data_IF_658381917248
#
_entry.id   IF_658381917248
#
_cell.length_a   1.000
_cell.length_b   1.000
_cell.length_c   1.000
_cell.angle_alpha   90.00
_cell.angle_beta   90.00
_cell.angle_gamma   90.00
#
_symmetry.space_group_name_H-M   'P 1'
#
loop_
_entity.id
_entity.type
_entity.pdbx_description
1 polymer ?
#
# COMPACT_ATOMS: atom_id res chain seq x y z
N UNK A 1 10.74 12.74 -7.22
CA UNK A 1 9.65 12.09 -6.79
C UNK A 1 9.48 11.83 -5.38
N UNK A 2 8.63 12.55 -4.74
CA UNK A 2 8.77 12.35 -3.46
C UNK A 2 7.80 11.00 -2.93
N UNK A 3 8.27 9.98 -1.84
CA UNK A 3 7.04 8.57 -1.93
C UNK A 3 6.25 9.62 -0.78
N UNK A 4 4.91 8.77 -0.80
CA UNK A 4 3.59 9.24 -0.57
C UNK A 4 2.84 8.70 0.33
N UNK A 5 3.62 8.09 1.72
CA UNK A 5 3.36 7.17 2.76
C UNK A 5 1.32 7.98 2.95
N UNK A 6 1.27 8.85 2.90
CA UNK A 6 -0.04 9.37 3.33
C UNK A 6 -0.23 10.60 2.22
N UNK A 7 -1.76 10.41 1.93
CA UNK A 7 -2.80 11.22 1.23
C UNK A 7 -3.78 12.05 1.99
N UNK A 8 -4.00 13.16 1.06
CA UNK A 8 -5.05 13.48 1.47
C UNK A 8 -6.01 13.93 0.70
N UNK A 9 -7.08 13.71 0.72
CA UNK A 9 -8.10 13.53 -0.28
C UNK A 9 -9.83 13.37 0.05
N UNK A 10 -10.79 14.39 -0.65
CA UNK A 10 -11.64 14.84 -0.47
C UNK A 10 -12.88 14.05 -1.58
N UNK A 11 -13.58 13.14 -0.53
CA UNK A 11 -14.68 12.18 -1.40
C UNK A 11 -16.31 12.67 -0.86
N UNK A 12 -16.54 12.83 -2.38
CA UNK A 12 -18.07 13.75 -2.07
C UNK A 12 -18.73 12.55 -2.82
N UNK A 13 -20.03 11.81 -1.92
CA UNK A 13 -21.03 10.84 -2.39
C UNK A 13 -21.92 11.57 -3.63
N UNK A 14 -22.44 10.90 -4.38
CA UNK A 14 -23.65 11.44 -4.70
C UNK A 14 -24.87 11.87 -4.65
N UNK A 15 -25.79 13.00 -4.39
CA UNK A 15 -26.79 13.39 -3.75
C UNK A 15 -27.82 12.88 -4.36
N UNK A 16 -29.10 12.69 -3.74
CA UNK A 16 -30.30 11.82 -4.29
C UNK A 16 -31.04 12.59 -5.10
N UNK A 17 -31.70 12.02 -6.48
CA UNK A 17 -32.36 13.02 -7.19
C UNK A 17 -33.77 13.45 -6.34
N UNK A 18 -34.05 14.24 -6.92
CA UNK A 18 -35.82 14.97 -6.15
C UNK A 18 -36.82 14.29 -6.93
N UNK A 19 -37.86 14.06 -5.95
CA UNK A 19 -39.11 13.39 -6.49
C UNK A 19 -39.73 14.40 -7.37
N UNK A 20 -40.52 14.14 -8.34
CA UNK A 20 -41.52 14.57 -9.21
C UNK A 20 -42.79 15.20 -8.37
N UNK A 21 -43.44 16.04 -8.81
CA UNK A 21 -44.52 16.38 -9.07
C UNK A 21 -45.42 16.49 -10.49
N UNK A 22 -46.03 15.42 -10.61
CA UNK A 22 -46.99 14.99 -11.71
C UNK A 22 -48.53 14.55 -11.39
N UNK A 23 -49.03 14.98 -12.71
CA UNK A 23 -50.34 14.90 -12.73
C UNK A 23 -50.65 14.21 -14.44
N UNK A 24 -51.25 13.26 -14.14
CA UNK A 24 -51.41 12.75 -15.54
C UNK A 24 -52.69 13.34 -16.51
N UNK A 25 -52.36 13.66 -17.58
CA UNK A 25 -53.08 14.96 -18.74
C UNK A 25 -53.56 13.64 -20.12
N UNK A 26 -54.72 13.82 -20.07
CA UNK A 26 -54.85 13.08 -21.31
C UNK A 26 -56.09 13.48 -21.92
N UNK A 27 -56.55 13.21 -23.29
CA UNK A 27 -57.27 14.59 -24.22
C UNK A 27 -58.57 14.35 -23.36
N UNK A 28 -59.12 13.43 -22.90
CA UNK A 28 -60.87 12.85 -22.51
C UNK A 28 -60.89 13.46 -20.87
N UNK A 29 -59.44 12.99 -20.03
CA UNK A 29 -60.14 12.91 -18.57
C UNK A 29 -59.16 14.53 -18.09
N UNK A 30 -59.94 15.36 -17.25
CA UNK A 30 -59.76 16.71 -17.44
C UNK A 30 -59.40 16.89 -16.15
N UNK A 31 -59.10 16.02 -14.90
CA UNK A 31 -58.30 15.80 -13.90
C UNK A 31 -57.83 14.50 -13.38
N UNK A 32 -56.70 14.34 -14.06
CA UNK A 32 -56.07 12.89 -13.60
C UNK A 32 -55.28 12.67 -12.44
N UNK A 33 -55.11 11.74 -11.84
CA UNK A 33 -54.90 11.61 -10.90
C UNK A 33 -53.12 11.96 -10.78
N UNK A 34 -52.10 11.84 -9.50
CA UNK A 34 -50.81 11.62 -9.39
C UNK A 34 -50.01 11.18 -10.34
N UNK A 35 -48.77 11.47 -10.66
CA UNK A 35 -48.03 10.22 -11.49
C UNK A 35 -46.39 10.98 -11.59
N UNK A 36 -45.92 11.84 -10.32
CA UNK A 36 -44.83 11.99 -10.54
C UNK A 36 -44.14 10.79 -9.82
N UNK A 37 -43.01 10.41 -10.28
CA UNK A 37 -42.35 9.26 -10.51
C UNK A 37 -41.25 9.95 -8.89
N UNK A 38 -39.85 8.70 -7.99
CA UNK A 38 -39.32 9.26 -7.37
C UNK A 38 -38.01 9.52 -8.11
N UNK A 39 -37.22 10.60 -7.88
CA UNK A 39 -35.34 10.63 -7.65
C UNK A 39 -34.83 9.34 -7.16
N UNK A 40 -34.13 8.62 -8.38
CA UNK A 40 -32.83 7.96 -7.74
C UNK A 40 -31.78 8.30 -6.39
N UNK A 41 -31.59 7.42 -6.24
CA UNK A 41 -30.29 7.29 -5.01
C UNK A 41 -29.03 7.88 -5.64
N UNK A 42 -28.16 8.46 -5.18
CA UNK A 42 -27.05 9.01 -5.36
C UNK A 42 -25.94 7.81 -5.29
N UNK A 43 -25.03 7.68 -6.37
CA UNK A 43 -24.24 6.70 -5.86
C UNK A 43 -22.93 7.01 -4.62
N UNK A 44 -22.54 6.26 -4.30
CA UNK A 44 -21.56 6.00 -3.24
C UNK A 44 -19.99 6.05 -3.28
N UNK A 45 -19.18 6.36 -2.38
CA UNK A 45 -17.85 6.18 -3.06
C UNK A 45 -17.50 5.01 -1.66
N UNK A 46 -16.61 4.58 -2.31
CA UNK A 46 -15.93 3.13 -2.14
C UNK A 46 -14.44 3.02 -2.36
N UNK A 47 -13.67 2.61 -1.37
CA UNK A 47 -12.24 2.38 -0.97
C UNK A 47 -12.04 1.19 -1.22
N UNK A 48 -11.48 0.54 -2.74
CA UNK A 48 -10.80 -0.76 -2.78
C UNK A 48 -9.44 -0.91 -3.03
N UNK A 49 -9.32 -2.38 -1.75
CA UNK A 49 -7.58 -2.85 -1.97
C UNK A 49 -7.32 -3.39 -3.08
N UNK A 50 -6.09 -3.02 -3.62
CA UNK A 50 -5.71 -3.80 -4.81
C UNK A 50 -3.70 -4.08 -4.41
N UNK A 51 -3.51 -5.24 -4.70
CA UNK A 51 -2.18 -5.92 -4.57
C UNK A 51 -1.42 -5.38 -5.77
N UNK A 52 -1.88 -5.02 -6.97
CA UNK A 52 -0.92 -4.16 -8.20
C UNK A 52 -0.56 -2.74 -7.92
N UNK A 53 -1.17 -2.13 -7.25
CA UNK A 53 -0.74 -0.39 -6.51
C UNK A 53 -0.17 -0.68 -4.98
N UNK A 54 1.10 -0.28 -5.52
CA UNK A 54 2.23 -0.06 -3.94
C UNK A 54 2.09 1.26 -3.43
N UNK A 55 1.90 2.24 -4.01
CA UNK A 55 2.36 3.71 -3.19
C UNK A 55 0.87 4.49 -3.38
N UNK A 56 0.72 5.65 -2.42
CA UNK A 56 -0.39 6.79 -2.44
C UNK A 56 0.07 7.55 -3.60
N UNK A 57 0.69 7.46 -4.20
CA UNK A 57 1.23 8.95 -5.18
C UNK A 57 0.54 9.42 -6.13
N UNK A 58 -0.17 8.40 -6.41
CA UNK A 58 -1.52 9.11 -7.56
C UNK A 58 -2.40 9.67 -6.91
N UNK A 59 -2.93 10.00 -5.87
CA UNK A 59 -3.63 10.70 -5.01
C UNK A 59 -3.02 12.05 -4.73
N UNK A 60 -1.85 12.88 -5.33
CA UNK A 60 -1.20 14.29 -5.11
C UNK A 60 -1.86 14.75 -6.38
N UNK A 61 -2.33 13.93 -7.43
CA UNK A 61 -2.86 14.64 -8.61
C UNK A 61 -3.84 14.60 -8.69
N UNK A 62 -4.85 13.60 -8.30
CA UNK A 62 -6.35 13.56 -8.28
C UNK A 62 -6.48 13.87 -6.88
N UNK A 63 -7.55 14.16 -6.05
CA UNK A 63 -7.46 14.56 -5.08
C UNK A 63 -8.71 14.90 -4.33
N UNK A 64 -9.90 14.49 -5.85
CA UNK A 64 -11.16 15.00 -5.10
C UNK A 64 -11.57 13.80 -6.16
N UNK A 65 -12.47 13.04 -5.51
CA UNK A 65 -13.16 11.77 -5.73
C UNK A 65 -14.71 12.06 -5.70
N UNK A 66 -15.53 12.21 -7.14
CA UNK A 66 -17.06 12.20 -6.34
C UNK A 66 -17.99 10.99 -7.42
N UNK A 67 -18.98 11.30 -7.03
CA UNK A 67 -19.86 9.78 -7.51
C UNK A 67 -20.71 10.46 -7.73
N UNK A 68 -21.48 9.93 -8.96
CA UNK A 68 -22.80 10.33 -9.55
C UNK A 68 -23.94 10.36 -8.56
N UNK A 69 -24.55 11.63 -9.34
CA UNK A 69 -25.44 11.93 -8.41
C UNK A 69 -26.89 11.37 -9.26
N UNK A 70 -28.21 10.85 -8.17
CA UNK A 70 -29.22 10.40 -8.77
C UNK A 70 -29.56 11.03 -10.06
N UNK A 71 -30.41 10.84 -10.51
CA UNK A 71 -31.65 11.61 -11.46
C UNK A 71 -32.48 11.52 -11.02
N UNK A 72 -32.87 12.81 -11.46
CA UNK A 72 -35.19 13.18 -10.67
C UNK A 72 -35.75 12.51 -11.10
N UNK A 73 -37.27 12.32 -10.51
CA UNK A 73 -38.15 11.75 -10.60
C UNK A 73 -38.87 12.38 -12.32
N UNK A 74 -39.67 11.92 -12.68
CA UNK A 74 -40.24 12.28 -14.00
C UNK A 74 -42.15 12.50 -13.95
N UNK A 75 -42.63 12.96 -14.48
CA UNK A 75 -44.21 12.24 -14.55
C UNK A 75 -44.46 11.02 -15.17
N UNK A 76 -45.90 10.76 -15.67
CA UNK A 76 -46.29 9.25 -15.86
C UNK A 76 -44.93 8.27 -15.11
N UNK A 77 -45.09 8.35 -14.07
CA UNK A 77 -44.76 7.38 -13.06
C UNK A 77 -43.34 7.40 -13.26
N UNK A 78 -42.49 7.25 -13.89
CA UNK A 78 -41.18 7.30 -14.15
C UNK A 78 -40.34 6.95 -13.32
N UNK A 79 -39.91 6.46 -12.51
CA UNK A 79 -38.11 6.70 -11.62
C UNK A 79 -37.27 7.21 -11.77
N UNK A 80 -36.54 8.08 -11.38
CA UNK A 80 -35.29 8.10 -11.56
C UNK A 80 -33.88 7.48 -11.62
N UNK A 81 -33.18 7.31 -12.21
CA UNK A 81 -32.23 6.18 -12.45
C UNK A 81 -30.98 6.69 -11.16
N UNK A 82 -30.86 5.28 -10.20
CA UNK A 82 -29.56 5.54 -9.10
C UNK A 82 -28.43 6.36 -9.77
N UNK A 83 -27.62 6.94 -9.36
CA UNK A 83 -26.31 7.59 -10.28
C UNK A 83 -25.15 5.85 -9.71
N UNK A 84 -23.78 6.09 -10.32
CA UNK A 84 -22.81 5.17 -10.48
C UNK A 84 -22.20 5.37 -9.21
N UNK A 85 -21.72 4.58 -8.71
CA UNK A 85 -20.51 4.01 -7.85
C UNK A 85 -19.32 5.05 -8.26
N UNK A 86 -18.27 5.88 -7.42
CA UNK A 86 -16.67 6.03 -7.31
C UNK A 86 -16.49 4.80 -6.67
N UNK A 87 -15.04 4.37 -7.49
CA UNK A 87 -14.11 3.55 -7.01
C UNK A 87 -12.85 3.86 -6.65
N UNK A 88 -12.24 4.23 -5.83
CA UNK A 88 -10.99 4.60 -5.48
C UNK A 88 -10.07 3.55 -5.47
N UNK A 89 -8.74 2.80 -5.73
CA UNK A 89 -7.95 1.29 -5.49
C UNK A 89 -7.08 2.11 -4.55
N UNK A 90 -6.55 1.66 -3.60
CA UNK A 90 -5.43 1.76 -2.84
C UNK A 90 -4.69 0.20 -3.04
N UNK A 91 -3.24 1.03 -2.22
CA UNK A 91 -2.60 -0.55 -1.59
C UNK A 91 -2.91 -0.96 -0.88
N UNK A 92 -3.01 -2.38 -0.54
CA UNK A 92 -3.17 -3.12 0.32
C UNK A 92 -2.38 -2.53 1.89
N UNK A 93 -3.00 -3.03 2.82
CA UNK A 93 -2.28 -1.74 3.97
C UNK A 93 -2.76 -0.52 4.21
N UNK A 94 -4.13 0.30 3.09
CA UNK A 94 -3.78 1.27 3.86
C UNK A 94 -4.80 1.50 4.54
N UNK A 95 -4.98 2.35 5.87
CA UNK A 95 -5.46 2.58 6.45
C UNK A 95 -6.11 3.98 6.17
N UNK A 96 -7.91 3.93 6.37
CA UNK A 96 -8.10 5.30 5.70
C UNK A 96 -9.38 5.89 7.52
N UNK A 97 -8.73 7.29 7.40
CA UNK A 97 -8.46 8.19 8.79
C UNK A 97 -9.73 9.23 8.24
N UNK A 98 -10.79 9.55 8.93
CA UNK A 98 -11.33 10.82 8.98
C UNK A 98 -10.36 11.82 9.70
N UNK A 99 -10.34 12.64 8.68
CA UNK A 99 -9.57 14.18 8.81
C UNK A 99 -10.40 14.95 9.68
N UNK A 100 -11.75 15.14 10.20
CA UNK A 100 -12.63 16.04 10.75
C UNK A 100 -12.69 15.65 12.27
N UNK A 101 -12.78 13.76 12.96
CA UNK A 101 -13.41 13.25 13.52
C UNK A 101 -11.70 12.66 13.70
N UNK A 102 -10.87 12.65 13.25
CA UNK A 102 -9.77 11.87 13.99
C UNK A 102 -9.91 9.93 14.01
N UNK A 103 -11.13 9.60 13.45
CA UNK A 103 -11.72 8.55 13.43
C UNK A 103 -10.93 7.47 12.48
N UNK A 104 -10.53 6.33 13.08
CA UNK A 104 -10.67 4.78 11.62
C UNK A 104 -11.73 4.68 11.16
N UNK A 105 -11.65 4.83 9.67
CA UNK A 105 -12.95 4.16 9.39
C UNK A 105 -12.73 2.60 9.15
N UNK A 106 -11.30 2.17 8.87
CA UNK A 106 -11.19 0.86 8.12
C UNK A 106 -9.83 0.56 7.72
N UNK A 107 -9.33 -0.33 7.95
CA UNK A 107 -8.47 -0.74 7.28
C UNK A 107 -8.54 -1.52 6.29
N UNK A 108 -7.60 -1.69 5.33
CA UNK A 108 -7.75 -2.48 3.65
C UNK A 108 -6.59 -3.63 4.33
N UNK A 109 -6.63 -4.59 4.71
CA UNK A 109 -5.54 -5.39 4.91
C UNK A 109 -5.43 -6.19 3.92
N UNK A 110 -6.40 -6.68 3.06
CA UNK A 110 -6.40 -7.36 1.82
C UNK A 110 -6.81 -7.42 0.35
N UNK A 111 -5.77 -7.79 -0.71
CA UNK A 111 -6.89 -7.91 -1.84
C UNK A 111 -8.18 -7.67 -2.47
N UNK A 112 -8.87 -6.95 -2.69
CA UNK A 112 -10.19 -6.82 -3.34
C UNK A 112 -11.11 -6.68 -2.07
N UNK A 113 -10.46 -5.92 -0.73
CA UNK A 113 -10.94 -5.66 0.66
C UNK A 113 -11.75 -3.88 -0.09
N UNK A 114 -13.17 -4.08 0.53
CA UNK A 114 -13.61 -2.53 0.12
C UNK A 114 -14.59 -2.28 1.37
N UNK A 115 -14.21 -0.73 1.18
CA UNK A 115 -14.55 0.11 2.68
C UNK A 115 -15.37 1.16 1.93
N UNK A 116 -16.95 1.55 2.56
CA UNK A 116 -17.71 2.83 2.55
C UNK A 116 -17.26 3.70 2.52
N UNK A 117 -16.62 4.69 2.18
CA UNK A 117 -16.01 6.10 2.86
C UNK A 117 -16.97 6.81 2.88
N UNK A 118 -18.08 7.14 1.64
CA UNK A 118 -19.00 7.63 1.94
C UNK A 118 -19.98 7.30 1.27
N UNK A 119 -21.58 7.71 2.16
CA UNK A 119 -22.86 6.64 1.55
C UNK A 119 -23.01 8.37 0.51
N UNK A 120 -24.11 7.23 -0.42
CA UNK A 120 -24.49 8.09 -1.70
C UNK A 120 -26.20 8.54 -0.92
N UNK A 121 -26.67 9.95 -0.90
CA UNK A 121 -27.80 10.19 -0.58
C UNK A 121 -29.38 9.54 -1.04
N UNK A 122 -30.44 9.20 -0.53
CA UNK A 122 -31.45 8.61 -0.60
C UNK A 122 -32.33 9.72 -1.78
N UNK A 123 -33.16 8.73 -2.96
CA UNK A 123 -33.70 9.49 -3.70
C UNK A 123 -35.49 10.25 -3.14
N UNK A 124 -35.58 11.31 -3.08
CA UNK A 124 -36.61 12.36 -2.99
C UNK A 124 -37.87 11.44 -3.40
N UNK A 125 -38.76 11.34 -2.86
CA UNK A 125 -40.48 11.06 -2.63
C UNK A 125 -41.50 11.81 -3.77
N UNK A 126 -41.66 11.40 -5.19
CA UNK A 126 -42.66 12.30 -5.76
C UNK A 126 -44.04 11.92 -4.74
N UNK A 127 -44.89 12.91 -5.72
CA UNK A 127 -46.29 13.04 -5.08
C UNK A 127 -47.07 11.91 -5.22
N UNK A 128 -46.93 10.94 -5.24
CA UNK A 128 -47.57 9.39 -5.66
C UNK A 128 -47.63 8.70 -4.19
N UNK A 129 -46.54 8.89 -3.55
CA UNK A 129 -46.44 8.39 -2.61
C UNK A 129 -47.18 9.27 -1.14
N UNK A 130 -47.46 10.86 -1.28
CA UNK A 130 -48.65 11.25 -0.68
C UNK A 130 -49.63 11.58 -0.87
N UNK A 131 -50.37 10.07 -1.33
CA UNK A 131 -51.46 10.32 -1.88
C UNK A 131 -52.44 9.62 -1.02
N UNK A 132 -53.16 10.15 -0.08
CA UNK A 132 -54.34 9.26 0.68
C UNK A 132 -55.50 9.50 0.48
N UNK A 133 -56.27 8.82 1.40
CA UNK A 133 -57.93 8.76 1.01
C UNK A 133 -58.61 10.43 0.96
N UNK A 134 -57.90 11.30 2.13
CA UNK A 134 -58.25 12.49 2.40
C UNK A 134 -57.51 13.50 1.04
N UNK A 135 -55.97 13.26 0.98
CA UNK A 135 -55.37 13.97 0.10
C UNK A 135 -54.90 12.94 -1.62
N UNK A 136 -56.23 13.19 -2.31
CA UNK A 136 -56.33 12.52 -3.58
C UNK A 136 -55.61 13.22 -4.62
N UNK A 137 -54.90 14.52 -4.86
CA UNK A 137 -53.72 15.43 -5.22
C UNK A 137 -52.81 15.92 -4.83
N UNK A 138 -52.37 15.50 -4.09
CA UNK A 138 -50.96 15.89 -3.11
C UNK A 138 -50.02 16.44 -4.44
N UNK A 139 -49.83 17.57 -3.98
CA UNK A 139 -48.96 18.86 -4.98
C UNK A 139 -47.23 19.12 -4.59
N UNK A 140 -46.87 17.72 -2.70
CA UNK A 140 -45.45 18.26 -2.64
C UNK A 140 -45.03 16.96 -3.07
N UNK A 141 -44.05 16.89 -3.50
CA UNK A 141 -42.70 16.03 -3.29
C UNK A 141 -41.62 16.21 -2.23
N UNK A 142 -40.46 15.43 -2.17
CA UNK A 142 -39.52 15.80 -1.38
C UNK A 142 -38.30 15.82 -1.86
N UNK A 143 -36.93 16.65 -2.06
CA UNK A 143 -35.29 16.30 -2.40
C UNK A 143 -35.35 15.50 -2.33
N UNK A 144 -34.47 15.40 -3.28
CA UNK A 144 -33.25 14.20 -2.38
C UNK A 144 -32.45 14.64 -1.16
N UNK A 145 -31.48 13.36 -0.25
CA UNK A 145 -31.03 13.66 0.38
C UNK A 145 -29.61 14.09 -0.25
N UNK A 146 -28.59 14.74 0.73
CA UNK A 146 -27.20 14.87 0.39
C UNK A 146 -26.86 13.81 0.58
N UNK A 147 -25.50 13.66 -0.38
CA UNK A 147 -24.60 12.78 -0.14
C UNK A 147 -23.83 12.74 0.60
N UNK A 148 -22.82 11.66 1.49
CA UNK A 148 -21.83 12.40 2.51
C UNK A 148 -20.67 13.07 2.02
N UNK A 149 -20.24 13.98 2.53
CA UNK A 149 -18.75 14.54 2.12
C UNK A 149 -17.82 14.41 3.27
N UNK A 150 -16.75 13.96 3.28
CA UNK A 150 -15.31 13.80 4.04
C UNK A 150 -14.43 13.48 3.49
N UNK A 151 -13.33 14.94 4.59
CA UNK A 151 -11.91 14.82 3.96
C UNK A 151 -11.20 13.57 4.98
N UNK A 152 -10.45 12.75 4.04
CA UNK A 152 -9.99 11.48 4.14
C UNK A 152 -8.48 11.53 3.97
N UNK A 153 -7.63 11.10 5.24
CA UNK A 153 -6.32 10.82 5.59
C UNK A 153 -5.98 9.79 4.54
N UNK A 154 -5.30 8.88 3.89
CA UNK A 154 -4.86 7.49 3.73
C UNK A 154 -3.51 7.47 4.18
N UNK A 155 -3.14 6.55 5.22
CA UNK A 155 -2.22 6.31 5.35
C UNK A 155 -1.75 4.38 5.20
N UNK A 156 -0.31 4.33 4.58
CA UNK A 156 -0.02 3.00 4.04
C UNK A 156 0.83 2.84 5.62
N UNK A 157 0.16 1.55 6.60
CA UNK A 157 0.89 0.63 6.71
C UNK A 157 2.03 -0.35 6.67
N UNK A 158 2.33 -0.71 5.28
CA UNK A 158 3.36 -1.66 4.86
C UNK A 158 4.85 -0.33 4.78
N UNK A 159 5.64 -1.00 5.46
CA UNK A 159 7.19 -0.20 5.46
C UNK A 159 8.11 -0.59 4.21
N UNK A 160 8.01 -2.07 3.89
CA UNK A 160 9.14 -2.50 2.91
C UNK A 160 8.72 -3.88 2.39
N UNK A 161 9.08 -4.52 1.45
CA UNK A 161 8.91 -5.63 0.38
C UNK A 161 10.12 -6.47 0.78
N UNK A 162 11.75 -5.77 0.79
CA UNK A 162 12.69 -6.13 1.14
C UNK A 162 13.56 -5.82 2.60
N UNK A 163 14.11 -6.45 3.19
CA UNK A 163 14.70 -6.31 4.23
C UNK A 163 16.11 -6.40 4.61
N UNK A 164 17.32 -5.53 4.45
CA UNK A 164 18.46 -5.44 4.41
C UNK A 164 18.86 -5.45 6.08
N UNK A 165 20.14 -6.72 6.02
CA UNK A 165 20.66 -7.38 6.90
C UNK A 165 22.18 -7.34 6.74
N UNK A 166 22.55 -6.92 7.69
CA UNK A 166 24.40 -6.66 7.20
C UNK A 166 24.79 -5.90 8.58
N UNK A 167 25.90 -5.90 8.65
CA UNK A 167 26.68 -5.33 9.82
C UNK A 167 26.94 -4.07 9.31
N UNK A 168 27.20 -2.60 10.67
CA UNK A 168 27.26 -1.38 10.26
C UNK A 168 28.78 -1.11 8.94
N UNK A 169 28.56 -0.65 8.57
CA UNK A 169 29.43 0.00 7.72
C UNK A 169 29.51 -1.15 6.29
N UNK A 170 28.51 -2.51 6.47
CA UNK A 170 28.30 -3.04 5.19
C UNK A 170 28.17 -2.54 4.15
N UNK A 171 27.02 -0.94 3.91
CA UNK A 171 27.08 -0.34 2.81
C UNK A 171 25.12 -0.55 2.29
N UNK A 172 24.74 -1.12 3.71
CA UNK A 172 23.41 -0.79 3.53
C UNK A 172 22.96 0.55 2.78
N UNK A 173 23.04 1.56 3.13
CA UNK A 173 22.46 3.01 2.88
C UNK A 173 23.00 3.18 1.39
N UNK A 174 24.06 2.60 1.85
CA UNK A 174 24.60 3.15 0.28
C UNK A 174 24.58 2.53 -1.14
N UNK A 175 24.03 0.90 -0.68
CA UNK A 175 23.12 0.52 -2.03
C UNK A 175 21.39 0.77 -1.95
N UNK A 176 20.83 1.39 -0.68
CA UNK A 176 19.82 1.79 -0.92
C UNK A 176 19.91 3.12 -1.67
N UNK A 177 20.65 3.98 -1.73
CA UNK A 177 21.36 5.13 -2.20
C UNK A 177 21.14 4.59 -3.83
N UNK A 178 21.80 3.66 -4.08
CA UNK A 178 22.15 3.32 -4.83
C UNK A 178 21.44 2.75 -6.36
N UNK A 179 20.31 1.93 -5.90
CA UNK A 179 19.10 1.73 -6.20
C UNK A 179 18.00 2.44 -6.58
N UNK A 180 18.03 2.98 -5.50
CA UNK A 180 16.16 4.02 -5.55
C UNK A 180 16.40 4.90 -5.84
N UNK A 181 14.78 4.80 -7.14
CA UNK A 181 14.63 5.71 -8.16
C UNK A 181 14.42 7.22 -7.30
N UNK A 182 14.41 7.51 -6.24
CA UNK A 182 13.44 8.41 -5.27
C UNK A 182 14.96 8.73 -4.20
N UNK A 183 15.28 9.80 -3.91
CA UNK A 183 16.42 10.41 -2.78
C UNK A 183 15.55 9.56 -1.64
N UNK A 184 16.51 8.94 -1.13
CA UNK A 184 16.09 7.90 0.57
C UNK A 184 15.43 8.67 1.19
N UNK A 185 14.67 8.65 1.78
CA UNK A 185 14.04 9.09 2.98
C UNK A 185 13.77 8.52 4.26
N UNK A 186 14.80 9.62 5.11
CA UNK A 186 14.00 9.11 6.76
C UNK A 186 13.05 9.61 6.93
N UNK A 187 12.54 8.39 7.46
CA UNK A 187 11.26 8.14 7.95
C UNK A 187 10.95 8.91 9.26
N UNK A 188 9.97 9.71 9.79
CA UNK A 188 9.47 9.63 10.84
C UNK A 188 8.30 9.31 11.59
N UNK A 189 8.80 7.56 11.60
CA UNK A 189 7.29 6.66 12.49
C UNK A 189 7.06 6.65 13.81
N UNK A 190 5.99 6.70 13.93
CA UNK A 190 5.71 7.01 15.37
C UNK A 190 6.04 5.40 16.59
N UNK A 191 6.75 4.68 15.78
CA UNK A 191 6.79 3.61 16.50
C UNK A 191 8.55 3.06 16.46
N UNK A 192 9.50 3.75 15.69
CA UNK A 192 10.61 4.13 15.40
C UNK A 192 11.41 5.37 16.31
N UNK A 193 12.50 4.83 16.73
CA UNK A 193 13.39 5.33 18.14
C UNK A 193 14.48 6.39 16.87
N UNK A 194 14.74 5.22 15.80
CA UNK A 194 15.83 5.57 15.02
C UNK A 194 15.02 5.48 13.65
N UNK A 195 14.89 6.28 12.77
CA UNK A 195 14.57 6.23 11.36
C UNK A 195 15.02 5.53 10.54
N UNK A 196 14.50 4.51 10.10
CA UNK A 196 14.83 3.90 9.11
C UNK A 196 15.21 4.49 7.69
N UNK A 197 16.18 3.65 6.83
CA UNK A 197 16.32 4.38 5.44
C UNK A 197 15.44 3.51 4.35
N UNK A 198 14.45 4.33 3.95
CA UNK A 198 13.91 3.68 3.15
C UNK A 198 14.12 4.32 1.39
N UNK A 199 14.19 3.33 0.57
CA UNK A 199 14.52 3.27 -0.71
C UNK A 199 13.55 2.37 -1.70
N UNK A 200 12.93 3.51 -2.65
CA UNK A 200 11.89 2.76 -3.44
C UNK A 200 12.68 2.63 -5.18
N UNK A 201 12.93 1.37 -5.40
CA UNK A 201 12.81 0.59 -6.56
C UNK A 201 12.28 0.83 -7.90
N UNK A 202 12.58 1.16 -8.54
CA UNK A 202 11.80 1.03 -9.65
C UNK A 202 12.48 0.22 -10.78
N UNK A 203 12.12 -0.77 -11.43
CA UNK A 203 12.88 -1.92 -12.41
C UNK A 203 12.53 -1.59 -13.46
N UNK A 204 11.09 -1.51 -13.55
CA UNK A 204 9.88 -1.11 -15.02
C UNK A 204 9.01 0.19 -14.56
N UNK A 205 8.43 0.72 -15.19
CA UNK A 205 7.06 1.19 -15.36
C UNK A 205 6.36 0.86 -14.51
N UNK A 206 5.63 1.08 -13.56
CA UNK A 206 4.53 0.22 -12.90
C UNK A 206 5.30 -1.24 -11.73
N UNK A 207 6.13 -1.26 -11.74
CA UNK A 207 6.99 -2.27 -11.55
C UNK A 207 8.19 -1.90 -10.38
N UNK A 208 7.32 -1.51 -9.21
CA UNK A 208 8.52 -1.24 -8.03
C UNK A 208 8.05 -1.52 -6.39
N UNK A 209 9.38 -1.84 -5.94
CA UNK A 209 9.41 -2.32 -4.64
C UNK A 209 10.10 -1.45 -3.29
N UNK A 210 9.63 -1.43 -2.05
CA UNK A 210 10.51 -0.78 -1.47
C UNK A 210 11.06 -1.57 -0.80
N UNK A 211 12.91 -0.77 -0.62
CA UNK A 211 13.72 -1.44 0.13
C UNK A 211 14.10 -0.84 1.88
N UNK A 212 13.77 -1.18 2.91
CA UNK A 212 14.63 -1.10 4.78
C UNK A 212 15.39 -1.28 4.43
N UNK A 213 16.64 -0.72 4.98
CA UNK A 213 17.30 -0.71 5.99
C UNK A 213 16.87 -1.15 7.64
N UNK A 214 17.78 -2.29 7.62
CA UNK A 214 16.84 -2.60 9.46
C UNK A 214 18.65 -2.36 9.97
N UNK A 215 18.15 -1.15 11.20
CA UNK A 215 18.77 -0.69 11.94
C UNK A 215 19.06 -1.78 13.15
N UNK A 216 19.61 -1.55 13.64
CA UNK A 216 19.87 -2.55 15.45
C UNK A 216 19.56 -3.45 15.71
N UNK A 217 19.99 -4.30 14.91
CA UNK A 217 20.34 -5.74 14.73
C UNK A 217 21.57 -5.69 15.72
N UNK A 218 22.78 -5.13 15.46
CA UNK A 218 23.92 -5.41 16.16
C UNK A 218 24.37 -4.55 17.13
N UNK A 219 23.08 -3.19 17.02
CA UNK A 219 23.62 -1.81 17.74
C UNK A 219 22.98 -2.54 19.63
N UNK A 220 23.67 -3.27 20.53
CA UNK A 220 23.29 -2.95 22.03
C UNK A 220 22.28 -3.99 22.46
N UNK A 221 21.42 -4.30 21.80
CA UNK A 221 19.95 -4.77 21.74
C UNK A 221 19.92 -5.35 22.68
N UNK A 222 21.09 -6.26 23.34
CA UNK A 222 20.88 -6.49 24.67
C UNK A 222 20.70 -5.37 26.36
N UNK A 223 21.00 -4.53 26.38
CA UNK A 223 20.72 -3.41 27.78
C UNK A 223 20.13 -1.96 27.37
N UNK A 224 19.11 -2.49 27.35
CA UNK A 224 17.60 -1.92 28.00
C UNK A 224 16.88 -0.91 27.03
N UNK A 225 16.94 -0.52 25.45
CA UNK A 225 16.23 0.31 24.87
C UNK A 225 15.15 -0.41 24.18
N UNK A 226 14.00 0.10 24.09
CA UNK A 226 12.86 -1.37 23.83
C UNK A 226 12.52 -1.22 22.30
N UNK A 227 13.51 -1.30 21.34
CA UNK A 227 13.97 -1.33 20.41
C UNK A 227 13.66 -2.46 19.22
N UNK A 228 13.85 -3.51 19.65
CA UNK A 228 13.85 -4.87 18.66
C UNK A 228 12.62 -5.25 18.26
N UNK A 229 11.70 -5.77 19.23
CA UNK A 229 10.26 -6.62 18.78
C UNK A 229 9.73 -5.87 17.87
N UNK A 230 9.19 -4.59 18.11
CA UNK A 230 8.27 -4.12 17.00
C UNK A 230 8.61 -3.97 15.46
N UNK A 231 10.07 -3.39 15.24
CA UNK A 231 10.81 -3.38 14.46
C UNK A 231 11.05 -4.83 13.39
N UNK A 232 11.52 -5.55 13.94
CA UNK A 232 11.80 -7.30 13.71
C UNK A 232 10.26 -7.68 13.22
N UNK A 233 9.08 -7.56 14.51
CA UNK A 233 7.71 -7.59 13.57
C UNK A 233 7.45 -6.88 12.05
N UNK A 234 7.55 -5.36 11.60
CA UNK A 234 7.43 -5.58 10.67
C UNK A 234 8.94 -6.10 9.44
N UNK A 235 9.98 -6.34 10.00
CA UNK A 235 10.75 -7.73 9.29
C UNK A 235 10.26 -8.80 9.28
N UNK A 236 9.56 -9.33 9.64
CA UNK A 236 8.08 -10.24 9.70
C UNK A 236 7.37 -10.54 8.49
N UNK A 237 7.08 -8.57 8.14
CA UNK A 237 6.11 -8.50 6.77
C UNK A 237 6.81 -8.60 5.22
N UNK A 238 8.07 -8.74 5.47
CA UNK A 238 9.52 -8.53 4.35
C UNK A 238 9.08 -9.75 3.39
N UNK A 239 9.24 -10.10 2.08
CA UNK A 239 9.17 -10.88 1.59
C UNK A 239 10.65 -11.39 1.46
N UNK A 240 11.29 -11.00 1.19
CA UNK A 240 12.68 -11.17 1.14
C UNK A 240 13.66 -10.50 1.62
N UNK A 241 15.06 -11.23 2.53
CA UNK A 241 16.13 -10.53 3.11
C UNK A 241 17.31 -10.46 1.95
N UNK A 242 17.54 -9.19 1.94
CA UNK A 242 19.41 -8.74 1.24
C UNK A 242 20.31 -9.26 2.42
N UNK A 243 21.18 -10.26 2.57
CA UNK A 243 21.93 -10.19 3.25
C UNK A 243 23.27 -9.37 3.29
N UNK A 244 23.64 -8.13 3.11
CA UNK A 244 24.96 -7.49 3.19
C UNK A 244 26.06 -7.74 3.90
N UNK A 245 27.28 -8.47 3.04
CA UNK A 245 28.42 -8.38 4.10
C UNK A 245 29.81 -7.71 3.26
N UNK A 246 30.48 -7.45 3.97
CA UNK A 246 31.36 -6.49 3.66
C UNK A 246 32.51 -7.91 3.35
N UNK A 247 33.26 -7.88 2.09
CA UNK A 247 34.52 -9.11 1.60
C UNK A 247 35.58 -8.20 2.12
N UNK A 248 35.85 -7.15 1.93
CA UNK A 248 37.02 -6.13 2.19
C UNK A 248 36.91 -4.68 3.55
N UNK A 249 37.31 -5.74 4.54
CA UNK A 249 37.16 -5.17 5.71
C UNK A 249 38.45 -4.39 6.20
N UNK A 250 38.43 -2.89 5.55
CA UNK A 250 39.82 -2.15 5.36
C UNK A 250 40.03 -2.01 7.32
N UNK A 251 41.57 -1.87 7.17
CA UNK A 251 42.00 -1.37 8.72
C UNK A 251 41.01 -0.59 9.56
N UNK A 252 40.17 -0.73 10.15
CA UNK A 252 38.88 0.33 11.10
C UNK A 252 37.52 -0.22 10.08
N UNK A 253 37.39 -1.51 9.63
CA UNK A 253 36.00 -2.31 10.16
C UNK A 253 36.09 -2.89 11.44
N UNK A 254 34.96 -3.82 11.77
CA UNK A 254 34.81 -5.00 12.80
C UNK A 254 36.08 -5.46 12.85
N UNK A 255 37.41 -5.22 13.84
CA UNK A 255 38.48 -5.98 13.88
C UNK A 255 38.44 -7.30 13.93
N UNK A 256 38.86 -8.44 13.08
CA UNK A 256 39.32 -10.06 12.73
C UNK A 256 38.29 -10.55 13.07
N UNK A 257 36.79 -10.03 12.73
CA UNK A 257 35.55 -10.84 11.93
C UNK A 257 35.73 -10.87 10.85
N UNK A 258 35.54 -12.69 10.36
CA UNK A 258 35.77 -12.85 9.47
C UNK A 258 34.09 -13.08 8.46
N UNK A 259 33.92 -12.59 7.02
CA UNK A 259 32.80 -12.23 6.11
C UNK A 259 31.59 -13.66 6.64
N UNK A 260 32.22 -14.75 6.38
CA UNK A 260 31.32 -16.35 7.35
C UNK A 260 31.01 -15.59 8.41
N UNK A 261 31.71 -15.42 9.95
CA UNK A 261 31.23 -15.08 11.11
C UNK A 261 30.56 -14.03 10.97
N UNK A 262 30.48 -13.15 10.23
CA UNK A 262 29.55 -11.73 10.64
C UNK A 262 28.20 -12.30 9.97
N UNK A 263 27.97 -13.27 9.19
CA UNK A 263 26.71 -14.04 8.50
C UNK A 263 26.16 -14.58 9.91
N UNK A 264 27.02 -15.80 10.39
CA UNK A 264 26.60 -16.56 11.32
C UNK A 264 25.97 -15.53 12.48
N UNK A 265 26.79 -14.75 13.01
CA UNK A 265 26.54 -13.63 13.77
C UNK A 265 24.85 -13.24 13.91
N UNK A 266 25.01 -12.73 12.73
CA UNK A 266 23.42 -12.02 12.16
C UNK A 266 22.49 -13.42 12.10
N UNK A 267 22.52 -14.24 11.83
CA UNK A 267 21.65 -16.08 11.81
C UNK A 267 21.53 -16.24 13.54
N UNK A 268 22.17 -15.75 14.10
CA UNK A 268 22.46 -16.57 15.24
C UNK A 268 21.27 -15.23 15.94
N UNK A 269 21.24 -14.33 15.74
CA UNK A 269 20.46 -13.03 16.45
C UNK A 269 19.11 -12.93 15.93
N UNK A 270 19.26 -13.25 14.23
CA UNK A 270 17.50 -13.53 13.91
C UNK A 270 17.29 -14.51 14.20
N UNK A 271 17.79 -15.80 14.87
CA UNK A 271 17.35 -16.88 16.04
C UNK A 271 16.50 -16.82 16.94
N UNK A 272 17.47 -15.88 17.99
CA UNK A 272 17.31 -15.41 19.38
C UNK A 272 16.18 -14.53 19.21
N UNK A 273 15.65 -14.06 18.26
CA UNK A 273 14.24 -13.33 18.16
C UNK A 273 13.32 -13.68 17.38
N UNK A 274 13.49 -14.55 16.64
CA UNK A 274 12.40 -15.18 16.31
C UNK A 274 12.83 -16.02 15.04
N UNK A 275 12.82 -17.41 15.27
CA UNK A 275 13.16 -18.54 14.35
C UNK A 275 12.77 -18.89 13.15
N UNK A 276 11.31 -17.87 12.63
CA UNK A 276 10.69 -17.58 11.64
C UNK A 276 11.46 -16.97 10.53
N UNK A 277 12.03 -16.07 10.90
CA UNK A 277 12.81 -14.96 10.25
C UNK A 277 14.12 -15.89 9.56
N UNK A 278 14.69 -16.73 9.91
CA UNK A 278 15.51 -17.53 9.35
C UNK A 278 14.91 -18.66 8.32
N UNK A 279 13.64 -18.77 8.28
CA UNK A 279 13.13 -19.62 7.45
C UNK A 279 12.66 -18.81 6.20
N UNK A 280 13.14 -17.56 5.88
CA UNK A 280 12.51 -16.56 4.97
C UNK A 280 13.50 -16.72 3.94
N UNK A 281 13.34 -16.54 2.88
CA UNK A 281 14.17 -16.15 1.51
C UNK A 281 14.91 -15.37 1.28
N UNK A 282 15.87 -15.57 1.75
CA UNK A 282 17.38 -14.80 2.33
C UNK A 282 18.58 -15.07 1.22
N UNK A 283 19.06 -13.54 0.72
CA UNK A 283 19.92 -13.82 -0.91
C UNK A 283 21.39 -12.77 0.20
N UNK A 284 22.48 -14.19 -0.51
CA UNK A 284 23.81 -13.05 -0.20
C UNK A 284 24.43 -12.37 -0.86
N UNK A 285 24.68 -10.65 -0.25
CA UNK A 285 24.63 -9.51 -1.38
C UNK A 285 26.61 -9.29 -0.89
N UNK A 286 27.26 -10.04 -1.84
CA UNK A 286 28.62 -9.54 -0.86
C UNK A 286 29.53 -8.19 -1.73
N UNK A 287 29.59 -7.11 -0.97
CA UNK A 287 29.51 -5.89 -1.26
C UNK A 287 31.09 -5.55 -1.08
N UNK A 288 31.19 -4.48 -1.49
CA UNK A 288 32.86 -4.01 -1.51
C UNK A 288 33.68 -4.70 -2.44
N UNK A 289 33.19 -5.24 -3.75
CA UNK A 289 34.24 -6.00 -4.87
C UNK A 289 34.75 -4.46 -5.36
N UNK A 290 34.60 -4.19 -5.41
CA UNK A 290 35.62 -2.25 -6.00
C UNK A 290 36.86 -2.37 -5.48
N UNK A 291 36.94 -3.03 -4.25
CA UNK A 291 38.35 -3.17 -3.55
C UNK A 291 39.12 -4.05 -3.60
N UNK A 292 39.33 -5.00 -4.59
CA UNK A 292 39.61 -6.55 -4.88
C UNK A 292 39.75 -6.33 -6.42
N UNK A 293 40.55 -7.29 -7.06
CA UNK A 293 40.49 -7.38 -8.84
C UNK A 293 39.23 -8.43 -8.66
N UNK A 294 39.07 -8.14 -9.76
CA UNK A 294 37.70 -8.98 -10.33
C UNK A 294 37.98 -10.74 -10.33
N UNK A 295 38.65 -11.31 -10.41
CA UNK A 295 39.18 -12.77 -10.47
C UNK A 295 39.66 -12.99 -8.63
N UNK A 296 39.68 -11.93 -7.87
CA UNK A 296 40.34 -12.10 -6.75
C UNK A 296 38.73 -12.31 -5.62
N UNK A 297 38.11 -11.26 -6.05
CA UNK A 297 36.85 -10.72 -6.18
C UNK A 297 35.94 -12.10 -5.64
N UNK A 298 35.61 -12.41 -6.55
CA UNK A 298 35.11 -13.94 -7.23
C UNK A 298 35.49 -15.24 -6.54
N UNK A 299 36.96 -15.26 -6.71
CA UNK A 299 37.29 -16.44 -5.77
C UNK A 299 37.36 -16.56 -3.99
N UNK A 300 37.27 -15.06 -3.26
CA UNK A 300 36.68 -14.37 -1.88
C UNK A 300 35.49 -14.96 -1.66
N UNK A 301 34.60 -14.26 -2.75
CA UNK A 301 32.80 -14.92 -2.95
C UNK A 301 32.54 -16.10 -2.84
N UNK A 302 33.18 -17.29 -3.61
CA UNK A 302 33.01 -18.24 -3.68
C UNK A 302 33.30 -19.01 -2.53
N UNK A 303 34.58 -19.00 -1.80
CA UNK A 303 35.30 -18.96 -0.26
C UNK A 303 34.34 -19.40 0.59
N UNK A 304 33.85 -17.79 0.56
CA UNK A 304 32.91 -17.54 1.55
C UNK A 304 31.45 -18.80 1.74
N UNK A 305 31.07 -18.24 0.34
CA UNK A 305 29.79 -19.04 -0.05
C UNK A 305 29.81 -20.95 0.41
N UNK A 306 31.10 -21.16 0.48
CA UNK A 306 31.34 -22.50 -0.07
C UNK A 306 31.58 -22.63 1.64
N UNK A 307 32.39 -21.58 2.59
CA UNK A 307 32.12 -22.22 4.09
C UNK A 307 30.89 -21.82 4.83
N UNK A 308 30.64 -21.18 4.21
CA UNK A 308 28.79 -20.80 5.05
C UNK A 308 28.18 -22.24 4.62
N UNK A 309 28.14 -22.83 3.05
CA UNK A 309 27.46 -24.18 3.26
C UNK A 309 25.74 -23.54 2.40
N UNK A 310 26.06 -22.20 1.64
CA UNK A 310 24.60 -21.23 1.47
C UNK A 310 24.24 -21.34 -0.13
N UNK A 311 23.02 -22.07 0.33
CA UNK A 311 22.10 -22.69 -1.30
C UNK A 311 21.22 -21.76 -1.55
N UNK A 312 21.05 -20.74 -1.24
CA UNK A 312 20.24 -19.42 -1.90
C UNK A 312 21.12 -18.60 -2.52
N UNK A 313 20.50 -17.67 -3.95
CA UNK A 313 21.14 -16.93 -4.33
C UNK A 313 22.16 -16.09 -3.15
N UNK A 314 23.39 -15.41 -4.47
CA UNK A 314 24.58 -14.56 -4.19
C UNK A 314 25.13 -13.63 -5.56
N UNK A 315 25.45 -12.64 -4.90
CA UNK A 315 25.53 -11.61 -5.71
C UNK A 315 26.78 -10.91 -5.48
N UNK A 316 27.84 -10.60 -6.00
CA UNK A 316 29.22 -9.66 -6.00
C UNK A 316 28.49 -8.31 -6.28
N UNK A 317 28.51 -7.34 -5.50
CA UNK A 317 28.34 -6.03 -5.82
C UNK A 317 29.25 -4.57 -5.63
N UNK A 318 29.14 -3.92 -6.44
CA UNK A 318 29.84 -2.28 -5.38
C UNK A 318 28.86 -1.47 -5.88
N UNK A 319 28.38 -1.40 -4.24
CA UNK A 319 27.43 -0.17 -4.27
C UNK A 319 27.73 1.20 -4.37
N UNK A 320 28.68 1.31 -4.08
CA UNK A 320 29.32 2.73 -4.35
C UNK A 320 29.48 3.13 -5.99
N UNK A 321 30.45 1.74 -6.75
CA UNK A 321 30.43 1.75 -8.06
C UNK A 321 28.58 2.04 -8.96
N UNK A 322 28.09 1.40 -7.97
CA UNK A 322 26.66 0.88 -8.28
C UNK A 322 26.61 -0.72 -9.72
N UNK A 323 27.88 -0.79 -9.72
CA UNK A 323 28.34 -2.43 -10.09
C UNK A 323 27.47 -3.37 -9.33
N UNK A 324 26.53 -4.03 -10.21
CA UNK A 324 25.90 -5.18 -10.09
C UNK A 324 24.42 -5.23 -9.40
N UNK A 325 24.39 -3.35 -8.38
CA UNK A 325 22.98 -3.22 -8.10
C UNK A 325 21.77 -3.54 -8.91
N UNK A 326 22.14 -2.82 -10.33
CA UNK A 326 20.69 -3.41 -10.56
C UNK A 326 20.17 -4.52 -11.19
N UNK A 327 20.87 -5.42 -11.42
CA UNK A 327 20.76 -7.03 -11.79
C UNK A 327 20.09 -7.76 -10.64
N UNK A 328 20.76 -7.57 -9.63
CA UNK A 328 20.14 -7.72 -8.15
C UNK A 328 18.55 -7.48 -7.87
N UNK A 329 18.02 -6.61 -8.61
CA UNK A 329 16.30 -5.45 -8.34
C UNK A 329 16.13 -6.15 -9.18
N UNK A 330 15.91 -6.51 -10.63
CA UNK A 330 15.20 -7.34 -11.57
C UNK A 330 15.61 -9.02 -10.86
N UNK A 331 16.11 -9.24 -10.48
CA UNK A 331 15.66 -10.86 -10.11
C UNK A 331 15.09 -10.73 -8.88
N UNK A 332 15.09 -9.84 -7.86
CA UNK A 332 13.72 -9.32 -6.46
C UNK A 332 12.87 -9.41 -7.31
N UNK A 333 12.50 -8.65 -8.35
CA UNK A 333 11.41 -8.27 -8.71
C UNK A 333 10.75 -9.78 -9.65
N UNK A 334 11.65 -10.12 -10.12
CA UNK A 334 11.35 -11.70 -10.91
C UNK A 334 10.77 -13.01 -9.58
N UNK A 335 11.44 -12.48 -8.42
CA UNK A 335 11.06 -13.30 -7.31
C UNK A 335 9.78 -12.92 -6.60
N UNK A 336 9.53 -11.45 -6.44
CA UNK A 336 7.84 -11.65 -6.23
C UNK A 336 7.26 -11.61 -7.62
N UNK A 337 6.82 -11.96 -8.52
CA UNK A 337 6.48 -12.04 -9.79
C UNK A 337 6.23 -13.63 -8.98
N UNK A 338 6.92 -14.60 -9.17
CA UNK A 338 6.51 -15.95 -9.19
C UNK A 338 5.73 -16.41 -7.76
N UNK A 339 6.28 -15.57 -6.67
CA UNK A 339 5.71 -15.88 -5.48
C UNK A 339 4.34 -15.07 -5.74
N UNK A 340 3.77 -14.10 -6.36
CA UNK A 340 2.23 -13.63 -6.71
C UNK A 340 1.74 -14.66 -7.36
N UNK A 341 2.17 -15.60 -8.76
CA UNK A 341 1.81 -16.27 -9.30
C UNK A 341 1.53 -17.62 -8.50
N UNK A 342 2.78 -18.19 -8.02
CA UNK A 342 2.05 -19.13 -7.07
C UNK A 342 1.17 -19.14 -5.94
N UNK A 343 0.80 -17.88 -5.36
CA UNK A 343 -0.15 -17.85 -4.74
C UNK A 343 -1.46 -17.49 -5.35
N UNK A 344 -1.81 -16.86 -6.56
CA UNK A 344 -2.98 -16.89 -7.37
C UNK A 344 -3.43 -18.33 -7.58
N UNK A 345 -2.22 -19.14 -8.23
CA UNK A 345 -2.27 -20.86 -8.35
C UNK A 345 -3.25 -21.41 -7.43
N UNK A 346 -2.22 -21.41 -6.51
CA UNK A 346 -3.28 -21.77 -4.88
C UNK A 346 -4.14 -21.53 -4.26
N UNK A 347 -4.79 -20.50 -4.38
CA UNK A 347 -6.31 -19.58 -4.56
C UNK A 347 -7.43 -20.22 -5.38
N UNK A 348 -6.97 -20.69 -6.74
CA UNK A 348 -7.60 -20.83 -7.78
C UNK A 348 -7.94 -22.36 -7.42
N UNK A 349 -6.74 -23.20 -6.96
CA UNK A 349 -7.23 -24.55 -6.65
C UNK A 349 -8.13 -25.10 -5.62
N UNK A 350 -8.23 -24.17 -4.91
CA UNK A 350 -8.76 -24.47 -3.03
C UNK A 350 -10.38 -23.99 -3.18
#
# INVERSE_FOLDING_TARGET
MKLVDEAEILVTAGNGGNGCVGFRREKFIPLGGPDGGDGGAGGSVWIVADENVNTLVDFRHERTFKAQRGENGMGRQAYGKSGEDRIIVVPVGTVVINVQTDEVIGDLTQHGDRLLVAKGGKGGLGNMHFKSSVNRAPRQATTGEEGEERLLKLELKLLADVGLLGFPNAGKSTLIRAVSSATPKVADYPFTTLYPNLGVVSVEAYRSFVIADVPGLIEGAADGAGLGTQFLRHLQRTRLLLHLVDMAPMDGGVDGVSPADQVRTIERELERHDPELLKKPRWLVLNKADLMFEDEARAAAESIVAELGWTEPWYLVSALGRDGTFPIMKDVMAFFDRQREDELDARDAG
#
